data_IF_734910311852
#
_entry.id   IF_734910311852
#
_cell.length_a   1.000
_cell.length_b   1.000
_cell.length_c   1.000
_cell.angle_alpha   90.00
_cell.angle_beta   90.00
_cell.angle_gamma   90.00
#
_symmetry.space_group_name_H-M   'P 1'
#
loop_
_entity.id
_entity.type
_entity.pdbx_description
1 polymer ?
#
# COMPACT_ATOMS: atom_id res chain seq x y z
N UNK A 1 -15.42 37.91 30.22
CA UNK A 1 -15.12 36.29 30.65
C UNK A 1 -14.97 35.22 29.70
N UNK A 2 -14.10 34.93 29.50
CA UNK A 2 -13.44 34.23 28.25
C UNK A 2 -13.80 32.71 28.08
N UNK A 3 -13.79 32.20 27.02
CA UNK A 3 -14.13 30.99 26.91
C UNK A 3 -13.17 29.93 27.11
N UNK A 4 -12.47 30.39 27.38
CA UNK A 4 -11.48 29.08 28.60
C UNK A 4 -12.11 28.77 29.57
N UNK A 5 -12.79 30.13 30.53
CA UNK A 5 -13.10 29.67 32.10
C UNK A 5 -14.51 28.77 31.85
N UNK A 6 -15.02 28.92 31.31
CA UNK A 6 -15.87 27.68 30.60
C UNK A 6 -16.22 26.18 30.92
N UNK A 7 -14.82 25.95 30.01
CA UNK A 7 -13.93 24.54 29.38
C UNK A 7 -13.20 23.79 30.90
N UNK A 8 -12.67 24.87 31.64
CA UNK A 8 -12.19 24.37 32.97
C UNK A 8 -13.29 23.96 34.53
N UNK A 9 -14.73 24.78 33.64
CA UNK A 9 -15.31 24.29 34.88
C UNK A 9 -16.29 23.16 34.62
N UNK A 10 -16.34 23.09 33.58
CA UNK A 10 -16.85 21.84 32.92
C UNK A 10 -16.79 20.24 33.21
N UNK A 11 -15.46 20.78 33.29
CA UNK A 11 -14.48 19.11 33.35
C UNK A 11 -14.63 19.13 35.18
N UNK A 12 -14.33 19.83 36.05
CA UNK A 12 -14.64 20.14 37.19
C UNK A 12 -15.98 20.22 37.78
N UNK A 13 -17.14 19.83 37.36
CA UNK A 13 -18.43 19.31 37.37
C UNK A 13 -18.55 18.17 36.46
N UNK A 14 -18.10 17.39 35.77
CA UNK A 14 -17.91 16.36 35.06
C UNK A 14 -17.30 14.93 36.33
N UNK A 15 -16.36 15.79 37.18
CA UNK A 15 -15.60 14.89 38.07
C UNK A 15 -16.09 15.08 39.51
N UNK A 16 -16.74 16.33 39.69
CA UNK A 16 -17.72 16.08 41.04
C UNK A 16 -19.28 15.60 40.94
N UNK A 17 -19.83 15.48 39.69
CA UNK A 17 -20.80 14.71 39.58
C UNK A 17 -20.98 13.09 39.35
N UNK A 18 -20.21 12.96 38.94
CA UNK A 18 -20.09 11.07 38.61
C UNK A 18 -18.45 10.71 39.01
N UNK A 19 -18.04 10.51 40.07
CA UNK A 19 -16.95 10.29 40.00
C UNK A 19 -16.20 8.51 39.90
N UNK A 20 -17.39 7.84 39.92
CA UNK A 20 -17.70 6.48 39.43
C UNK A 20 -17.77 6.16 38.45
N UNK A 21 -18.01 6.82 37.57
CA UNK A 21 -17.70 7.13 35.90
C UNK A 21 -16.37 7.71 35.23
N UNK A 22 -15.62 8.10 35.76
CA UNK A 22 -14.21 9.00 35.57
C UNK A 22 -12.94 7.83 36.26
N UNK A 23 -13.57 7.24 37.12
CA UNK A 23 -12.54 5.86 36.94
C UNK A 23 -12.79 4.86 36.10
N UNK A 24 -14.04 5.14 35.83
CA UNK A 24 -14.28 3.59 35.05
C UNK A 24 -13.88 3.92 33.76
N UNK A 25 -13.58 4.92 32.99
CA UNK A 25 -13.38 5.93 31.48
C UNK A 25 -11.70 5.39 31.27
N UNK A 26 -11.13 5.62 32.98
CA UNK A 26 -9.91 5.49 33.06
C UNK A 26 -9.69 3.90 33.06
N UNK A 27 -10.31 3.35 33.44
CA UNK A 27 -9.91 1.83 33.88
C UNK A 27 -10.83 0.79 32.49
N UNK A 28 -10.99 1.44 31.53
CA UNK A 28 -11.61 0.21 30.53
C UNK A 28 -12.36 1.43 29.34
N UNK A 29 -11.39 2.05 28.48
CA UNK A 29 -11.82 2.55 27.57
C UNK A 29 -11.47 1.22 26.57
N UNK A 30 -12.48 0.55 25.87
CA UNK A 30 -12.66 -0.53 25.04
C UNK A 30 -11.59 0.09 23.58
N UNK A 31 -11.15 -0.58 23.34
CA UNK A 31 -10.10 -0.50 22.44
C UNK A 31 -10.91 0.33 20.85
N UNK A 32 -12.03 -0.38 20.63
CA UNK A 32 -13.27 -0.04 19.81
C UNK A 32 -13.53 1.55 19.65
N UNK A 33 -14.06 2.03 21.28
CA UNK A 33 -14.60 3.31 21.65
C UNK A 33 -13.13 4.40 21.64
N UNK A 34 -11.66 3.39 21.95
CA UNK A 34 -10.63 4.34 21.94
C UNK A 34 -10.24 4.59 20.11
N UNK A 35 -10.51 3.81 19.50
CA UNK A 35 -10.27 3.52 17.79
C UNK A 35 -11.67 4.91 17.69
N UNK A 36 -12.72 4.63 18.28
CA UNK A 36 -13.76 5.77 17.08
C UNK A 36 -13.35 7.37 17.92
N UNK A 37 -12.90 7.72 19.29
CA UNK A 37 -12.97 8.63 19.68
C UNK A 37 -11.18 9.40 18.76
N UNK A 38 -10.40 8.26 18.29
CA UNK A 38 -9.21 8.58 17.72
C UNK A 38 -9.77 9.20 16.23
N UNK A 39 -10.33 8.07 15.66
CA UNK A 39 -11.14 8.26 14.12
C UNK A 39 -11.99 10.00 14.00
N UNK A 40 -12.77 10.37 15.34
CA UNK A 40 -12.98 11.24 15.23
C UNK A 40 -12.39 12.55 15.79
N UNK A 41 -11.48 12.45 16.29
CA UNK A 41 -10.40 13.61 16.66
C UNK A 41 -9.73 13.88 15.77
N UNK A 42 -9.65 12.68 14.92
CA UNK A 42 -8.86 13.07 13.52
C UNK A 42 -9.95 14.00 12.40
N UNK A 43 -10.75 13.45 12.43
CA UNK A 43 -12.36 13.71 11.30
C UNK A 43 -12.23 15.57 11.91
N UNK A 44 -12.49 15.70 12.87
CA UNK A 44 -12.32 17.14 13.69
C UNK A 44 -11.05 18.50 13.65
N UNK A 45 -10.27 17.65 13.43
CA UNK A 45 -8.76 18.25 12.86
C UNK A 45 -8.54 18.12 11.41
N UNK A 46 -9.81 17.84 10.73
CA UNK A 46 -9.09 17.99 8.93
C UNK A 46 -8.65 16.79 8.39
N UNK A 47 -8.18 15.62 8.88
CA UNK A 47 -7.86 14.81 7.88
C UNK A 47 -8.23 13.98 6.92
N UNK A 48 -9.47 14.20 6.93
CA UNK A 48 -10.61 14.20 5.80
C UNK A 48 -10.13 15.19 5.16
N UNK A 49 -9.01 15.91 4.10
CA UNK A 49 -8.91 17.06 3.24
C UNK A 49 -7.36 17.93 3.86
N UNK A 50 -7.02 17.53 4.65
CA UNK A 50 -5.33 18.32 4.33
C UNK A 50 -4.64 17.73 2.88
N UNK A 51 -4.57 18.64 2.60
CA UNK A 51 -3.31 18.77 1.00
C UNK A 51 -2.31 18.14 0.90
N UNK A 52 -1.38 17.72 0.20
CA UNK A 52 -0.08 16.77 0.44
C UNK A 52 0.39 17.92 1.38
N UNK A 53 0.38 19.09 1.11
CA UNK A 53 1.86 20.12 1.20
C UNK A 53 1.22 20.30 2.43
N UNK A 54 0.18 20.08 2.99
CA UNK A 54 -0.17 20.25 4.80
C UNK A 54 -0.15 18.55 5.65
N UNK A 55 0.74 17.95 5.35
CA UNK A 55 0.62 16.87 6.25
C UNK A 55 1.59 16.94 7.07
N UNK A 56 1.38 16.56 8.31
CA UNK A 56 2.13 17.38 9.42
C UNK A 56 3.90 16.44 9.82
N UNK A 57 3.58 15.01 9.11
CA UNK A 57 4.45 14.11 9.36
C UNK A 57 5.18 14.63 7.80
N UNK A 58 6.59 14.84 8.04
CA UNK A 58 7.52 15.31 7.51
C UNK A 58 8.30 13.92 6.78
N UNK A 59 8.14 12.79 7.26
CA UNK A 59 8.80 11.30 6.46
C UNK A 59 7.71 11.02 5.29
N UNK A 60 6.70 10.64 5.72
CA UNK A 60 5.34 10.66 5.08
C UNK A 60 4.97 11.44 3.92
N UNK A 61 5.26 12.75 4.17
CA UNK A 61 5.41 13.56 2.67
C UNK A 61 6.57 13.45 2.20
N UNK A 62 7.91 13.51 2.55
CA UNK A 62 9.08 12.93 1.83
C UNK A 62 8.52 11.74 0.89
N UNK A 63 8.28 10.76 1.82
CA UNK A 63 7.78 9.03 1.21
C UNK A 63 6.69 8.99 -0.36
N UNK A 64 5.83 10.10 -0.01
CA UNK A 64 4.66 10.55 -0.79
C UNK A 64 4.97 11.33 -2.33
N UNK A 65 6.44 12.65 -1.56
CA UNK A 65 6.95 13.22 -3.03
C UNK A 65 7.75 12.04 -3.92
N UNK A 66 8.19 10.95 -2.93
CA UNK A 66 9.34 9.57 -3.80
C UNK A 66 8.74 9.11 -4.60
N UNK A 67 7.11 8.56 -3.94
CA UNK A 67 6.20 7.30 -4.71
C UNK A 67 5.61 8.40 -5.93
N UNK A 68 5.09 10.00 -5.97
CA UNK A 68 4.60 10.46 -7.12
C UNK A 68 5.60 10.69 -8.04
N UNK A 69 6.96 11.13 -7.87
CA UNK A 69 7.95 11.71 -8.58
C UNK A 69 8.06 10.37 -9.54
N UNK A 70 8.42 8.80 -8.70
CA UNK A 70 8.14 7.76 -9.68
C UNK A 70 7.12 7.30 -10.56
N UNK A 71 6.14 7.54 -10.21
CA UNK A 71 4.79 7.66 -11.15
C UNK A 71 5.11 8.56 -12.25
N UNK A 72 5.36 9.92 -11.58
CA UNK A 72 5.06 11.00 -13.16
C UNK A 72 6.35 10.72 -13.54
N UNK A 73 7.61 9.77 -13.59
CA UNK A 73 8.58 9.24 -14.37
C UNK A 73 8.59 8.18 -15.33
N UNK A 74 7.31 7.17 -14.62
CA UNK A 74 6.46 5.92 -15.49
C UNK A 74 5.37 6.76 -16.31
N UNK A 75 4.73 7.93 -15.92
CA UNK A 75 4.09 8.44 -16.72
C UNK A 75 4.49 9.00 -18.16
N UNK A 76 5.34 9.84 -17.79
CA UNK A 76 5.99 10.67 -19.02
C UNK A 76 6.99 9.94 -20.23
N UNK A 77 7.24 8.99 -19.35
CA UNK A 77 7.57 7.64 -20.62
C UNK A 77 6.45 6.76 -20.86
N UNK A 78 5.43 6.69 -21.09
CA UNK A 78 4.35 5.61 -20.85
C UNK A 78 3.25 6.82 -22.18
N UNK A 79 3.19 8.12 -22.12
CA UNK A 79 2.66 8.81 -21.86
C UNK A 79 1.08 9.41 -21.92
N UNK A 80 1.12 9.18 -20.53
CA UNK A 80 -0.07 9.19 -19.28
C UNK A 80 0.19 10.29 -18.60
N UNK A 81 -1.06 10.75 -18.01
CA UNK A 81 -1.28 11.84 -16.73
C UNK A 81 -1.32 11.04 -15.64
N UNK A 82 -0.87 12.05 -14.78
CA UNK A 82 -0.61 11.05 -13.11
C UNK A 82 -1.93 12.10 -12.47
N UNK A 83 -2.84 11.61 -12.08
CA UNK A 83 -3.67 12.05 -11.11
C UNK A 83 -3.15 12.71 -10.23
N UNK A 84 -3.48 13.70 -9.27
CA UNK A 84 -2.81 14.82 -8.02
C UNK A 84 -3.32 14.04 -6.80
N UNK A 85 -2.31 13.95 -6.14
CA UNK A 85 -2.28 13.73 -4.91
C UNK A 85 -4.05 13.68 -3.93
N UNK A 86 -4.28 15.09 -4.28
CA UNK A 86 -5.51 15.61 -4.06
C UNK A 86 -7.01 14.76 -4.52
N UNK A 87 -6.73 14.45 -5.55
CA UNK A 87 -7.77 13.50 -6.32
C UNK A 87 -7.80 12.00 -5.71
N UNK A 88 -6.70 10.96 -5.27
CA UNK A 88 -7.03 10.00 -4.78
C UNK A 88 -7.47 10.06 -3.72
N UNK A 89 -7.48 11.49 -2.68
CA UNK A 89 -8.21 11.63 -1.15
C UNK A 89 -9.57 11.73 -1.58
N UNK A 90 -10.27 12.53 -2.65
CA UNK A 90 -11.33 12.42 -3.22
C UNK A 90 -11.81 11.35 -3.41
N UNK A 91 -11.20 10.84 -4.03
CA UNK A 91 -11.35 9.13 -4.56
C UNK A 91 -11.58 8.21 -3.13
N UNK A 92 -11.33 8.65 -2.08
CA UNK A 92 -11.44 8.09 -0.95
C UNK A 92 -9.89 6.73 -0.22
N UNK A 93 -9.04 7.38 -1.20
CA UNK A 93 -7.74 6.93 -1.19
C UNK A 93 -6.95 6.62 0.61
N UNK A 94 -6.40 6.17 1.71
CA UNK A 94 -6.04 6.39 2.78
C UNK A 94 -4.83 7.25 2.54
N UNK A 95 -5.38 8.88 3.42
CA UNK A 95 -3.89 9.59 2.60
C UNK A 95 -2.76 9.36 3.88
N UNK A 96 -3.25 8.39 4.68
CA UNK A 96 -1.71 8.15 5.59
C UNK A 96 -2.10 6.45 5.66
N UNK A 97 -0.82 5.95 6.02
CA UNK A 97 -1.01 4.67 6.46
C UNK A 97 -1.72 4.21 7.42
N UNK A 98 -3.07 3.43 7.21
CA UNK A 98 -3.83 3.10 8.45
C UNK A 98 -3.21 3.05 9.76
N UNK A 99 -3.46 3.36 10.38
CA UNK A 99 -2.59 3.43 11.75
C UNK A 99 -3.12 1.54 12.23
N UNK A 100 -2.94 0.70 12.55
CA UNK A 100 -2.77 -0.46 12.49
C UNK A 100 -4.06 -0.42 13.59
N UNK A 101 -5.62 -0.78 12.81
CA UNK A 101 -6.74 -1.33 13.90
C UNK A 101 -6.22 -2.95 13.95
N UNK A 102 -5.53 -2.88 15.76
CA UNK A 102 -5.30 -4.45 16.18
C UNK A 102 -4.13 -5.25 15.94
N UNK A 103 -3.41 -4.99 14.38
CA UNK A 103 -2.21 -5.63 14.16
C UNK A 103 -1.37 -4.81 14.44
N UNK A 104 -0.83 -5.48 16.17
CA UNK A 104 0.15 -5.10 16.70
C UNK A 104 1.74 -5.49 16.13
N UNK A 105 1.42 -7.05 15.41
CA UNK A 105 2.33 -7.63 14.55
C UNK A 105 3.44 -7.06 13.78
N UNK A 106 3.19 -6.24 12.41
CA UNK A 106 3.84 -5.72 11.64
C UNK A 106 4.81 -4.32 11.54
N UNK A 107 4.27 -3.51 13.04
CA UNK A 107 4.88 -3.25 13.70
C UNK A 107 6.21 -3.19 14.31
N UNK A 108 5.88 -4.29 15.07
CA UNK A 108 6.93 -4.63 15.82
C UNK A 108 8.07 -5.98 15.04
N UNK A 109 7.85 -5.85 13.46
CA UNK A 109 8.57 -6.57 12.76
C UNK A 109 9.59 -5.41 12.10
N UNK A 110 8.93 -3.80 12.34
CA UNK A 110 9.85 -2.76 11.36
C UNK A 110 9.61 -3.02 10.20
N UNK A 111 8.09 -3.16 9.54
CA UNK A 111 7.68 -3.18 8.09
C UNK A 111 7.39 -1.82 7.87
N UNK A 112 8.52 -1.23 7.06
CA UNK A 112 8.10 0.25 6.42
C UNK A 112 7.11 -0.03 5.37
N UNK A 113 6.33 0.53 5.26
CA UNK A 113 5.16 0.94 3.96
C UNK A 113 5.35 2.42 3.04
N UNK A 114 5.63 2.01 1.92
CA UNK A 114 5.44 3.43 0.75
C UNK A 114 3.97 3.32 0.20
N UNK A 115 3.91 4.85 -0.23
CA UNK A 115 3.01 5.24 -0.95
C UNK A 115 3.02 4.62 -2.02
N UNK A 116 2.33 3.78 -3.24
CA UNK A 116 2.63 3.63 -4.38
C UNK A 116 0.84 4.42 -5.57
N UNK A 117 1.53 5.34 -5.89
CA UNK A 117 0.34 5.73 -7.12
C UNK A 117 0.53 5.02 -8.54
N UNK A 118 -0.04 3.86 -7.93
CA UNK A 118 0.07 2.67 -9.63
C UNK A 118 -0.97 2.66 -10.40
N UNK A 119 -0.28 3.15 -11.92
CA UNK A 119 -1.07 2.52 -12.93
C UNK A 119 -1.07 1.35 -13.81
N UNK A 120 -3.06 0.90 -14.04
CA UNK A 120 -2.87 -0.63 -14.03
C UNK A 120 -3.47 -0.43 -15.25
N UNK A 121 -3.43 -1.45 -16.23
CA UNK A 121 -3.89 -1.79 -17.47
C UNK A 121 -2.96 -0.67 -18.67
N UNK A 122 -1.48 -1.03 -18.52
CA UNK A 122 -0.19 -0.51 -19.32
C UNK A 122 -0.11 -2.07 -20.06
N UNK A 123 0.01 -2.79 -19.66
CA UNK A 123 0.12 -4.01 -20.10
C UNK A 123 1.66 -4.68 -20.03
N UNK A 124 2.02 -5.56 -20.16
CA UNK A 124 3.45 -6.09 -20.15
C UNK A 124 4.59 -5.38 -20.81
N UNK A 125 4.07 -4.83 -22.51
CA UNK A 125 5.10 -4.48 -23.11
C UNK A 125 5.69 -2.87 -22.71
N UNK A 126 4.83 -1.83 -21.84
CA UNK A 126 4.75 -0.80 -21.27
C UNK A 126 6.01 -1.08 -19.89
N UNK A 127 5.66 -1.45 -19.04
CA UNK A 127 6.36 -2.22 -18.09
C UNK A 127 7.89 -2.78 -18.59
N UNK A 128 7.97 -3.48 -19.45
CA UNK A 128 9.21 -3.72 -19.85
C UNK A 128 10.11 -2.81 -19.93
N UNK A 129 9.21 -2.07 -21.26
CA UNK A 129 9.75 -0.82 -21.81
C UNK A 129 10.36 0.48 -20.66
N UNK A 130 9.23 0.22 -19.72
CA UNK A 130 10.50 1.19 -18.54
C UNK A 130 11.26 0.29 -17.52
N UNK A 131 11.84 -0.42 -17.23
CA UNK A 131 12.42 -0.88 -16.99
C UNK A 131 13.70 -1.19 -17.90
N UNK A 132 13.33 -1.65 -19.26
CA UNK A 132 14.71 -1.41 -20.03
C UNK A 132 15.69 -0.72 -20.84
N UNK A 133 14.85 0.65 -20.28
CA UNK A 133 15.61 2.01 -20.87
C UNK A 133 16.84 2.62 -19.55
N UNK A 134 16.74 1.92 -18.00
CA UNK A 134 17.62 2.02 -17.29
C UNK A 134 17.42 3.62 -16.61
N UNK A 135 17.07 4.78 -17.57
CA UNK A 135 16.28 6.15 -16.79
C UNK A 135 15.84 6.10 -15.69
N UNK A 136 15.02 4.97 -15.75
CA UNK A 136 13.42 5.06 -14.60
C UNK A 136 13.94 3.85 -13.43
N UNK A 137 14.44 2.94 -13.47
CA UNK A 137 15.48 1.98 -12.80
C UNK A 137 16.46 1.77 -11.90
N UNK A 138 17.46 2.26 -13.22
CA UNK A 138 18.75 2.25 -12.28
C UNK A 138 19.41 1.27 -12.74
N UNK A 139 19.39 0.96 -14.12
CA UNK A 139 19.77 -0.46 -14.94
C UNK A 139 19.07 -1.98 -14.24
N UNK A 140 18.04 -1.77 -13.45
CA UNK A 140 17.11 -2.63 -12.87
C UNK A 140 16.33 -3.37 -13.95
N UNK A 141 16.91 -4.67 -14.28
CA UNK A 141 16.11 -5.16 -15.50
C UNK A 141 14.52 -5.95 -15.03
N UNK A 142 13.63 -6.28 -15.80
CA UNK A 142 12.24 -6.50 -15.58
C UNK A 142 12.10 -8.06 -16.41
N UNK A 143 12.06 -9.66 -15.74
CA UNK A 143 12.34 -10.38 -16.11
C UNK A 143 10.74 -11.10 -15.87
N UNK A 144 9.79 -12.05 -16.89
CA UNK A 144 8.74 -12.36 -16.72
C UNK A 144 8.83 -13.78 -16.87
N UNK A 145 8.13 -14.44 -16.26
CA UNK A 145 7.99 -16.07 -16.69
C UNK A 145 6.42 -16.21 -18.01
N UNK A 146 6.53 -17.15 -18.93
CA UNK A 146 5.34 -17.06 -19.77
C UNK A 146 4.15 -17.06 -19.18
N UNK A 147 4.22 -17.65 -18.51
CA UNK A 147 2.67 -17.89 -17.88
C UNK A 147 2.47 -16.34 -16.92
N UNK A 148 3.11 -15.76 -16.57
CA UNK A 148 2.67 -14.31 -16.24
C UNK A 148 2.75 -13.32 -17.54
N UNK A 149 3.59 -13.48 -18.41
CA UNK A 149 3.35 -12.70 -20.03
C UNK A 149 1.91 -12.91 -20.25
N UNK A 150 1.24 -14.25 -20.60
CA UNK A 150 0.10 -15.00 -20.78
C UNK A 150 -0.72 -14.50 -20.44
N UNK A 151 -1.02 -14.16 -18.85
CA UNK A 151 -1.94 -13.27 -18.00
C UNK A 151 -1.63 -12.04 -17.65
N UNK A 152 -0.71 -11.64 -18.69
CA UNK A 152 -0.38 -10.31 -17.59
C UNK A 152 -1.52 -9.53 -17.39
N UNK A 153 -2.60 -9.28 -18.41
CA UNK A 153 -3.64 -8.55 -18.51
C UNK A 153 -4.81 -8.53 -17.08
N UNK A 154 -4.76 -9.74 -16.35
CA UNK A 154 -5.21 -10.36 -15.10
C UNK A 154 -4.94 -9.61 -13.98
N UNK A 155 -3.27 -9.41 -14.28
CA UNK A 155 -2.35 -9.23 -12.85
C UNK A 155 -2.33 -8.02 -13.05
N UNK A 156 -2.71 -7.18 -14.31
CA UNK A 156 -2.41 -5.21 -14.14
C UNK A 156 -4.09 -4.89 -14.36
N UNK A 157 -4.61 -5.54 -13.18
CA UNK A 157 -5.73 -4.93 -12.66
C UNK A 157 -5.63 -4.68 -11.84
N UNK A 158 -6.56 -3.75 -11.16
CA UNK A 158 -6.85 -3.56 -9.87
C UNK A 158 -7.07 -4.49 -8.87
N UNK A 159 -6.39 -4.72 -7.83
CA UNK A 159 -6.70 -6.11 -7.20
C UNK A 159 -8.44 -5.94 -6.56
N UNK A 160 -9.14 -4.94 -6.12
CA UNK A 160 -10.65 -5.59 -5.97
C UNK A 160 -11.19 -3.89 -6.98
N UNK A 161 -12.57 -4.27 -6.93
CA UNK A 161 -13.50 -3.43 -7.08
C UNK A 161 -13.81 -2.51 -6.19
N UNK A 162 -13.38 -2.50 -4.70
CA UNK A 162 -13.59 -1.69 -3.59
C UNK A 162 -12.36 -0.83 -3.70
N UNK A 163 -11.35 -0.63 -4.27
CA UNK A 163 -10.37 -0.04 -3.95
C UNK A 163 -10.22 1.26 -4.70
N UNK A 164 -10.32 2.43 -4.16
CA UNK A 164 -10.20 3.81 -4.56
C UNK A 164 -9.73 3.60 -6.16
N UNK A 165 -10.01 3.70 -6.98
CA UNK A 165 -9.17 4.55 -8.01
C UNK A 165 -9.61 5.62 -8.84
N UNK A 166 -9.09 5.88 -9.59
CA UNK A 166 -9.19 7.43 -10.96
C UNK A 166 -9.03 6.65 -12.29
N UNK A 167 -9.87 7.44 -12.98
CA UNK A 167 -9.52 6.55 -14.71
C UNK A 167 -9.10 7.50 -15.25
N UNK A 168 -7.90 7.70 -16.37
CA UNK A 168 -7.58 8.64 -17.02
C UNK A 168 -7.63 7.96 -19.15
N UNK A 169 -8.20 8.83 -19.61
CA UNK A 169 -7.75 8.53 -20.84
C UNK A 169 -6.88 8.71 -21.34
N UNK A 170 -6.60 7.56 -22.18
CA UNK A 170 -5.35 7.50 -22.97
C UNK A 170 -5.12 6.93 -24.35
N UNK A 171 -4.55 7.17 -25.23
CA UNK A 171 -4.52 6.62 -26.88
C UNK A 171 -4.01 5.56 -26.56
N UNK A 172 -3.91 4.93 -25.59
CA UNK A 172 -3.80 3.11 -25.48
C UNK A 172 -4.53 2.89 -25.03
N UNK A 173 -5.85 3.30 -24.60
CA UNK A 173 -7.01 2.90 -23.72
C UNK A 173 -7.13 3.26 -21.97
N UNK A 174 -8.35 3.31 -21.48
CA UNK A 174 -8.17 3.60 -20.10
C UNK A 174 -7.18 3.63 -19.20
N UNK A 175 -6.54 3.94 -18.04
CA UNK A 175 -5.77 3.24 -17.25
C UNK A 175 -6.30 4.17 -15.88
N UNK A 176 -6.13 3.15 -15.41
CA UNK A 176 -6.61 3.13 -13.58
C UNK A 176 -5.55 3.12 -12.82
N UNK A 177 -5.62 4.18 -12.09
CA UNK A 177 -4.73 4.89 -10.93
C UNK A 177 -5.41 4.28 -10.05
N UNK A 178 -4.37 3.64 -8.63
CA UNK A 178 -4.78 3.66 -7.53
C UNK A 178 -3.58 4.08 -6.72
N UNK A 179 -4.07 4.69 -5.39
CA UNK A 179 -2.63 5.05 -4.22
C UNK A 179 -3.12 4.26 -3.12
N UNK A 180 -1.82 3.18 -2.66
CA UNK A 180 -2.01 2.37 -2.03
C UNK A 180 -1.13 2.26 -0.66
N UNK A 181 -0.76 2.12 0.34
CA UNK A 181 0.54 2.01 1.30
C UNK A 181 0.83 0.20 0.68
N UNK A 182 2.31 0.00 0.47
CA UNK A 182 2.64 -1.01 -0.10
C UNK A 182 4.08 -1.32 1.20
N UNK A 183 4.14 -3.32 1.56
CA UNK A 183 5.01 -2.94 2.40
C UNK A 183 6.52 -2.99 1.30
N UNK A 184 7.39 -2.34 2.19
CA UNK A 184 8.50 -1.97 1.44
C UNK A 184 9.75 -2.34 2.02
N UNK A 185 10.30 -3.27 3.36
CA UNK A 185 11.05 -3.82 4.37
C UNK A 185 11.55 -5.06 3.02
N UNK A 186 12.90 -5.08 3.27
CA UNK A 186 13.25 -5.87 2.45
C UNK A 186 13.60 -7.71 2.77
N UNK A 187 12.48 -7.73 3.96
CA UNK A 187 12.00 -9.13 3.88
C UNK A 187 10.62 -8.98 4.61
N UNK A 188 9.86 -8.01 3.87
CA UNK A 188 8.16 -7.92 3.77
C UNK A 188 7.70 -9.04 4.37
N UNK A 189 6.46 -9.31 5.46
CA UNK A 189 6.03 -10.43 6.19
C UNK A 189 5.28 -10.87 4.88
N UNK A 190 5.69 -12.05 4.60
CA UNK A 190 4.66 -12.88 3.55
C UNK A 190 3.12 -12.57 3.77
N UNK A 191 2.34 -11.87 3.61
CA UNK A 191 0.85 -11.74 3.92
C UNK A 191 0.15 -13.24 3.68
N UNK A 192 0.42 -13.94 4.79
CA UNK A 192 0.05 -15.25 4.84
C UNK A 192 -1.63 -15.87 5.11
N UNK A 193 -2.53 -14.94 4.19
CA UNK A 193 -3.71 -15.35 3.86
C UNK A 193 -3.88 -16.04 2.68
N UNK A 194 -4.56 -17.16 2.91
CA UNK A 194 -5.49 -17.67 1.65
C UNK A 194 -5.71 -16.65 0.82
N UNK A 195 -4.81 -17.27 -0.75
CA UNK A 195 -5.57 -16.14 -1.95
C UNK A 195 -6.83 -16.63 -2.37
N UNK A 196 -7.97 -17.53 -1.32
CA UNK A 196 -9.06 -18.07 -1.25
C UNK A 196 -9.99 -17.09 -0.80
N UNK A 197 -11.07 -16.25 -1.12
CA UNK A 197 -11.96 -15.72 -0.61
C UNK A 197 -11.68 -14.43 0.16
N UNK A 198 -11.65 -13.04 0.16
CA UNK A 198 -11.72 -12.05 0.85
C UNK A 198 -11.03 -11.05 0.81
N UNK A 199 -9.80 -11.30 1.19
CA UNK A 199 -8.74 -11.18 1.56
C UNK A 199 -7.42 -10.90 0.78
N UNK A 200 -7.56 -10.74 -0.71
CA UNK A 200 -6.67 -10.56 -1.17
C UNK A 200 -6.46 -9.00 -1.60
N UNK A 201 -7.46 -8.01 -1.17
CA UNK A 201 -7.08 -6.65 -0.48
C UNK A 201 -5.68 -6.37 -0.04
N UNK A 202 -5.60 -7.07 0.84
CA UNK A 202 -3.64 -7.12 0.93
C UNK A 202 -2.62 -7.32 0.48
N UNK A 203 -2.63 -8.13 -0.58
CA UNK A 203 -1.24 -8.54 -1.48
C UNK A 203 -1.60 -6.92 -2.33
N UNK A 204 -0.13 -6.67 -2.73
CA UNK A 204 0.11 -5.52 -3.39
C UNK A 204 -0.13 -6.04 -5.10
N UNK A 205 -0.41 -5.43 -5.89
CA UNK A 205 -0.96 -5.86 -7.05
C UNK A 205 0.68 -6.30 -7.86
N UNK A 206 0.86 -6.52 -8.90
CA UNK A 206 1.62 -6.62 -9.69
C UNK A 206 1.96 -4.71 -10.67
N UNK A 207 1.17 -3.90 -10.85
CA UNK A 207 1.75 -2.78 -11.15
C UNK A 207 2.15 -1.87 -9.65
N UNK A 208 1.60 -2.37 -8.62
CA UNK A 208 2.02 -1.87 -7.49
C UNK A 208 3.41 -2.13 -6.86
N UNK A 209 3.82 -3.28 -7.30
CA UNK A 209 4.89 -3.82 -6.93
C UNK A 209 5.91 -3.07 -8.23
N UNK A 210 5.77 -3.57 -9.27
CA UNK A 210 6.68 -2.75 -10.20
C UNK A 210 6.93 -0.91 -9.89
N UNK A 211 5.90 -0.23 -9.87
CA UNK A 211 6.44 0.86 -9.45
C UNK A 211 6.92 1.06 -8.13
N UNK A 212 6.74 0.38 -6.83
CA UNK A 212 7.71 0.26 -6.24
C UNK A 212 9.25 0.00 -6.28
N UNK A 213 9.37 -0.81 -6.92
CA UNK A 213 10.88 -1.21 -7.41
C UNK A 213 11.37 0.03 -8.03
N UNK A 214 10.29 1.04 -9.00
CA UNK A 214 11.20 2.07 -10.15
C UNK A 214 11.58 3.01 -8.50
N UNK A 215 10.49 3.08 -8.13
CA UNK A 215 10.76 4.66 -6.92
C UNK A 215 11.83 4.32 -5.86
N UNK A 216 12.05 2.83 -5.77
CA UNK A 216 13.18 2.51 -5.01
C UNK A 216 14.48 2.74 -5.53
N UNK A 217 14.73 2.02 -6.59
CA UNK A 217 15.86 2.35 -7.82
C UNK A 217 15.97 3.70 -7.88
N UNK A 218 15.25 5.00 -8.18
CA UNK A 218 15.19 6.16 -8.21
C UNK A 218 16.32 7.28 -6.94
N UNK A 219 15.54 6.17 -5.70
CA UNK A 219 15.64 6.88 -4.27
C UNK A 219 17.44 5.87 -4.22
N UNK A 220 18.22 5.29 -4.86
CA UNK A 220 19.21 4.79 -4.62
C UNK A 220 18.88 3.55 -3.06
N UNK A 221 18.09 3.41 -3.36
CA UNK A 221 17.25 1.95 -2.90
C UNK A 221 17.13 0.53 -3.09
N UNK A 222 18.06 0.21 -2.33
CA UNK A 222 18.22 -1.51 -3.05
C UNK A 222 17.02 -2.02 -3.31
N UNK A 223 16.72 -2.98 -4.37
CA UNK A 223 15.21 -3.64 -4.91
C UNK A 223 14.79 -4.82 -3.62
N UNK A 224 13.28 -4.58 -3.56
CA UNK A 224 12.68 -5.25 -2.35
C UNK A 224 12.97 -7.03 -2.45
N UNK A 225 14.04 -7.67 -2.43
CA UNK A 225 14.26 -9.04 -2.01
C UNK A 225 15.45 -9.52 -1.83
N UNK A 226 15.87 -9.20 -1.07
CA UNK A 226 17.61 -9.87 -0.46
C UNK A 226 17.03 -11.09 0.07
N UNK A 227 16.21 -11.48 0.78
CA UNK A 227 15.88 -12.58 1.47
C UNK A 227 14.42 -13.18 1.10
N UNK A 228 13.34 -12.77 0.66
CA UNK A 228 12.16 -13.24 0.69
C UNK A 228 11.23 -12.48 -0.46
N UNK A 229 10.37 -13.71 -1.34
CA UNK A 229 9.10 -13.40 -2.21
C UNK A 229 8.08 -12.26 -1.85
N UNK A 230 7.45 -12.14 -2.71
CA UNK A 230 5.86 -11.36 -2.22
C UNK A 230 5.13 -11.99 -2.86
N UNK A 231 4.15 -12.43 -2.91
CA UNK A 231 2.71 -12.93 -3.69
C UNK A 231 2.38 -11.85 -4.25
N UNK A 232 1.55 -11.56 -5.32
CA UNK A 232 1.00 -10.68 -6.02
C UNK A 232 -0.64 -10.73 -6.12
N UNK A 233 -0.91 -9.50 -5.81
CA UNK A 233 -2.86 -9.54 -6.35
C UNK A 233 -3.12 -10.09 -7.50
N UNK A 234 -4.47 -10.52 -7.86
CA UNK A 234 -4.93 -10.73 -9.31
C UNK A 234 -5.08 -12.12 -9.40
N UNK A 235 -6.25 -12.55 -10.48
CA UNK A 235 -6.56 -13.73 -10.64
C UNK A 235 -5.63 -14.12 -11.80
N UNK A 236 -5.08 -15.68 -11.95
CA UNK A 236 -4.14 -16.01 -12.76
C UNK A 236 -5.70 -17.37 -13.47
N UNK A 237 -6.04 -17.16 -14.43
CA UNK A 237 -7.67 -18.24 -14.92
C UNK A 237 -6.92 -19.58 -14.62
N UNK A 238 -5.84 -19.93 -14.46
CA UNK A 238 -5.56 -21.55 -14.36
C UNK A 238 -5.72 -21.70 -12.75
N UNK A 239 -5.94 -21.01 -12.02
CA UNK A 239 -5.97 -21.23 -10.49
C UNK A 239 -5.01 -21.93 -9.87
N UNK A 240 -4.46 -22.74 -10.56
CA UNK A 240 -3.35 -24.02 -10.01
C UNK A 240 -2.24 -22.57 -9.53
N UNK A 241 -1.89 -21.85 -10.35
CA UNK A 241 -1.01 -20.79 -9.97
C UNK A 241 -0.78 -19.82 -9.68
N UNK A 242 -0.27 -19.29 -8.26
CA UNK A 242 -0.11 -17.61 -8.00
C UNK A 242 1.16 -17.03 -9.07
N UNK A 243 0.78 -15.47 -9.20
CA UNK A 243 2.22 -14.54 -9.55
C UNK A 243 2.63 -14.56 -8.41
N UNK A 244 3.59 -14.09 -8.29
CA UNK A 244 4.83 -14.34 -7.45
C UNK A 244 5.97 -13.28 -7.84
N UNK A 245 6.30 -12.10 -6.83
CA UNK A 245 7.06 -11.27 -6.90
C UNK A 245 9.00 -11.85 -6.67
N UNK A 246 9.34 -11.63 -7.05
CA UNK A 246 11.07 -11.57 -6.57
C UNK A 246 12.22 -10.80 -7.53
N UNK A 247 13.70 -10.49 -6.57
CA UNK A 247 14.16 -9.70 -7.05
C UNK A 247 15.76 -10.63 -6.88
N UNK A 248 16.55 -10.61 -8.03
CA UNK A 248 18.04 -11.11 -7.85
C UNK A 248 19.06 -9.43 -8.14
N UNK A 249 19.50 -9.77 -6.84
CA UNK A 249 20.15 -8.51 -6.77
C UNK A 249 21.08 -8.21 -7.46
N UNK A 250 22.09 -10.01 -7.28
CA UNK A 250 23.06 -10.12 -8.11
C UNK A 250 23.07 -9.90 -9.21
N UNK A 251 21.89 -10.08 -10.23
CA UNK A 251 21.95 -9.62 -11.41
C UNK A 251 20.96 -8.53 -11.65
N UNK A 252 20.87 -7.30 -10.50
CA UNK A 252 19.90 -6.63 -10.74
C UNK A 252 18.35 -6.23 -11.60
N UNK A 253 18.00 -7.98 -11.24
CA UNK A 253 16.78 -7.85 -11.73
C UNK A 253 15.47 -8.23 -11.18
N UNK A 254 14.41 -7.70 -11.31
CA UNK A 254 12.96 -7.71 -10.86
C UNK A 254 12.36 -9.26 -11.73
N UNK A 255 12.30 -10.28 -10.85
CA UNK A 255 11.27 -11.74 -11.80
C UNK A 255 10.18 -11.80 -10.58
N UNK A 256 8.84 -11.60 -12.25
CA UNK A 256 7.62 -11.83 -12.03
C UNK A 256 7.66 -13.72 -12.22
N UNK A 257 7.43 -14.44 -11.43
CA UNK A 257 6.78 -15.85 -11.75
C UNK A 257 5.99 -16.50 -11.46
N UNK A 258 5.94 -17.73 -11.71
CA UNK A 258 4.61 -18.15 -11.26
C UNK A 258 5.05 -19.18 -10.09
N UNK A 259 4.43 -19.72 -9.09
CA UNK A 259 4.17 -21.10 -8.31
C UNK A 259 2.73 -21.65 -8.09
N UNK A 260 3.02 -23.02 -8.14
CA UNK A 260 1.76 -23.42 -7.47
C UNK A 260 1.26 -22.91 -5.76
N UNK A 261 -0.44 -22.91 -6.06
CA UNK A 261 -0.73 -22.12 -4.66
C UNK A 261 -0.83 -23.53 -3.68
N UNK A 262 -0.53 -24.83 -3.78
CA UNK A 262 -0.32 -25.79 -2.79
C UNK A 262 1.25 -25.61 -2.70
N UNK A 263 2.12 -25.36 -3.18
CA UNK A 263 3.41 -25.32 -2.75
C UNK A 263 3.93 -23.91 -2.08
N UNK A 264 3.15 -23.36 -1.11
CA UNK A 264 3.27 -22.33 -0.51
C UNK A 264 4.53 -21.91 0.47
N UNK A 265 5.08 -23.74 0.93
CA UNK A 265 6.28 -23.62 1.62
C UNK A 265 6.21 -23.84 3.31
N UNK A 266 6.63 -24.32 3.80
CA UNK A 266 6.56 -24.30 5.60
C UNK A 266 6.87 -23.18 6.32
N UNK A 267 7.08 -21.91 5.58
CA UNK A 267 7.17 -20.68 5.81
C UNK A 267 5.93 -19.69 5.90
N UNK A 268 5.05 -20.49 6.02
CA UNK A 268 3.32 -20.39 6.13
C UNK A 268 3.32 -21.28 7.11
N UNK A 269 3.13 -21.28 8.59
CA UNK A 269 2.21 -21.38 9.72
C UNK A 269 1.50 -22.69 9.55
N UNK A 270 2.72 -23.83 9.36
CA UNK A 270 2.34 -25.18 10.36
C UNK A 270 2.88 -25.52 11.44
N UNK A 271 2.50 -24.61 12.57
CA UNK A 271 2.43 -25.40 13.68
C UNK A 271 0.82 -25.45 13.74
N UNK A 272 0.10 -26.47 13.55
CA UNK A 272 -0.64 -26.89 13.89
C UNK A 272 -1.06 -27.60 15.61
N UNK A 273 -1.58 -27.01 15.93
CA UNK A 273 -1.52 -26.67 17.30
C UNK A 273 -2.20 -28.00 17.92
N UNK A 274 -1.71 -28.75 18.18
CA UNK A 274 -1.98 -30.26 19.09
C UNK A 274 -2.43 -29.52 20.03
#
# INVERSE_FOLDING_TARGET
MTMRAWRGRESELGEALFPDLTERSAAAADPAELWITTQTLRLRAGDFGARLASHPDPENRAALDAGFAAAAALAARCGIPVPDPDEFWAAGAPPRFPAPSGATRDLELGTRFLPVPAPHGLGAHAWQRAFADGSLADDLALSMSSEVVRWFAALDAPASRHTPRLTRATPLGPVHWTLRWVPAAPAAPLLGHAHSTAMSTNYPTLPEMLLLQIARARCGAAPLDKHSFTWLAGELPDTRFAARHGSDIANYTVRIGTRERTDQGPHIGTRLAH
#
